data_IF_913671900888
#
_entry.id   IF_913671900888
#
_cell.length_a   1.000
_cell.length_b   1.000
_cell.length_c   1.000
_cell.angle_alpha   90.00
_cell.angle_beta   90.00
_cell.angle_gamma   90.00
#
_symmetry.space_group_name_H-M   'P 1'
#
loop_
_entity.id
_entity.type
_entity.pdbx_description
1 polymer ?
#
# COMPACT_ATOMS: atom_id res chain seq x y z
N UNK A 1 -1.34 -5.74 -5.47
CA UNK A 1 -0.93 -4.12 -6.38
C UNK A 1 0.31 -4.34 -6.70
N UNK A 2 0.54 -4.45 -7.70
CA UNK A 2 1.64 -4.42 -8.70
C UNK A 2 2.10 -6.05 -8.86
N UNK A 3 1.09 -6.37 -8.96
CA UNK A 3 1.56 -8.10 -9.33
C UNK A 3 2.57 -8.36 -10.60
N UNK A 4 2.90 -9.47 -10.60
CA UNK A 4 4.06 -8.75 -12.15
C UNK A 4 5.61 -7.83 -12.05
N UNK A 5 5.37 -7.26 -11.03
CA UNK A 5 6.18 -6.14 -10.84
C UNK A 5 7.51 -5.76 -10.27
N UNK A 6 7.66 -6.92 -9.84
CA UNK A 6 8.61 -7.03 -8.12
C UNK A 6 9.68 -6.93 -8.39
N UNK A 7 10.35 -6.30 -9.79
CA UNK A 7 11.41 -6.21 -9.80
C UNK A 7 11.66 -5.02 -9.95
N UNK A 8 10.39 -4.05 -10.69
CA UNK A 8 10.62 -2.50 -10.91
C UNK A 8 10.10 -2.02 -9.21
N UNK A 9 9.22 -2.49 -8.32
CA UNK A 9 8.43 -1.88 -7.30
C UNK A 9 10.14 -2.27 -6.49
N UNK A 10 11.14 -2.68 -6.41
CA UNK A 10 12.07 -3.03 -5.59
C UNK A 10 12.91 -1.96 -5.86
N UNK A 11 13.26 -1.29 -7.52
CA UNK A 11 13.94 -0.44 -7.95
C UNK A 11 13.33 0.76 -7.66
N UNK A 12 12.11 0.51 -7.40
CA UNK A 12 11.53 2.31 -6.97
C UNK A 12 11.12 2.65 -5.62
N UNK A 13 11.84 1.45 -4.60
CA UNK A 13 11.73 0.96 -2.87
C UNK A 13 13.02 1.62 -2.70
N UNK A 14 14.24 1.33 -3.97
CA UNK A 14 15.66 1.69 -3.80
C UNK A 14 15.99 3.06 -3.89
N UNK A 15 15.29 3.68 -4.85
CA UNK A 15 15.40 5.13 -5.31
C UNK A 15 14.39 5.76 -4.32
N UNK A 16 13.22 5.08 -4.02
CA UNK A 16 12.35 6.98 -3.53
C UNK A 16 11.99 6.33 -1.78
N UNK A 17 12.86 7.13 -1.23
CA UNK A 17 11.90 7.03 0.14
C UNK A 17 10.67 6.94 0.91
N UNK A 18 9.99 7.68 0.00
CA UNK A 18 8.74 7.70 0.48
C UNK A 18 7.42 6.65 -0.27
N UNK A 19 8.10 6.20 -1.79
CA UNK A 19 7.54 5.47 -2.00
C UNK A 19 7.57 3.76 -1.33
N UNK A 20 9.28 3.56 -0.58
CA UNK A 20 9.39 2.67 -0.19
C UNK A 20 8.59 2.46 1.33
N UNK A 21 8.67 3.94 2.28
CA UNK A 21 7.60 3.92 3.40
C UNK A 21 6.43 3.74 3.26
N UNK A 22 5.32 4.23 2.23
CA UNK A 22 4.31 4.14 1.73
C UNK A 22 3.93 2.56 1.61
N UNK A 23 4.94 1.81 0.51
CA UNK A 23 4.62 0.69 0.44
C UNK A 23 4.81 -0.74 1.43
N UNK A 24 5.61 0.06 2.40
CA UNK A 24 5.73 -1.03 3.57
C UNK A 24 4.39 -0.47 4.54
N UNK A 25 4.23 0.45 4.39
CA UNK A 25 3.04 1.05 5.36
C UNK A 25 1.93 0.41 4.84
N UNK A 26 1.28 0.67 3.72
CA UNK A 26 0.48 -0.49 2.93
C UNK A 26 0.16 -1.53 3.28
N UNK A 27 1.68 -2.57 2.78
CA UNK A 27 1.59 -3.86 3.38
C UNK A 27 0.95 -4.32 4.82
N UNK A 28 1.54 -3.43 5.37
CA UNK A 28 0.82 -3.51 7.48
C UNK A 28 -0.32 -3.19 7.32
N UNK A 29 -0.92 -2.34 6.68
CA UNK A 29 -2.50 -1.86 6.76
C UNK A 29 -3.45 -2.77 6.37
N UNK A 30 -2.79 -3.64 5.20
CA UNK A 30 -3.90 -4.64 4.16
C UNK A 30 -3.71 -6.08 5.19
N UNK A 31 -2.41 -6.18 6.19
CA UNK A 31 -2.36 -7.33 6.90
C UNK A 31 -3.14 -7.12 8.00
N UNK A 32 -3.55 -5.77 9.03
CA UNK A 32 -4.19 -5.55 9.59
C UNK A 32 -5.71 -5.40 9.36
N UNK A 33 -6.00 -4.83 8.05
CA UNK A 33 -7.36 -5.28 7.16
C UNK A 33 -8.00 -6.63 7.76
N UNK A 34 -7.29 -8.05 7.06
CA UNK A 34 -7.01 -9.00 7.00
C UNK A 34 -7.16 -9.48 8.34
N UNK A 35 -6.32 -9.39 8.67
CA UNK A 35 -6.57 -10.12 10.66
C UNK A 35 -7.49 -9.30 11.18
N UNK A 36 -8.22 -8.34 11.11
CA UNK A 36 -9.37 -7.85 11.72
C UNK A 36 -10.59 -8.55 11.44
N UNK A 37 -10.76 -9.10 9.81
CA UNK A 37 -11.74 -9.12 8.96
C UNK A 37 -11.70 -11.18 9.61
N UNK A 38 -10.50 -11.61 9.66
CA UNK A 38 -10.47 -13.04 9.75
C UNK A 38 -10.86 -13.35 11.55
N UNK A 39 -10.74 -12.27 12.35
CA UNK A 39 -10.90 -12.23 13.80
C UNK A 39 -10.19 -12.11 14.12
N UNK A 40 -9.04 -12.35 14.06
CA UNK A 40 -7.59 -12.45 14.91
C UNK A 40 -7.27 -11.16 15.45
N UNK A 41 -7.37 -9.64 14.98
CA UNK A 41 -7.04 -8.89 14.88
C UNK A 41 -8.29 -8.16 15.60
N UNK A 42 -9.17 -8.03 16.82
CA UNK A 42 -10.09 -7.60 17.29
C UNK A 42 -10.26 -6.15 17.35
N UNK A 43 -11.24 -5.29 16.29
CA UNK A 43 -11.03 -4.37 15.95
C UNK A 43 -13.00 -3.88 15.99
N UNK A 44 -13.27 -2.72 16.62
CA UNK A 44 -14.23 -2.21 16.35
C UNK A 44 -14.81 -1.87 14.77
N UNK A 45 -16.81 -1.50 14.33
CA UNK A 45 -16.44 -1.56 13.35
C UNK A 45 -15.77 -0.05 13.10
N UNK A 46 -15.74 0.93 13.93
CA UNK A 46 -15.08 2.10 13.56
C UNK A 46 -13.86 1.84 13.61
N UNK A 47 -12.81 1.42 13.68
CA UNK A 47 -11.37 0.94 13.68
C UNK A 47 -11.20 0.38 12.73
N UNK A 48 -12.39 -0.74 11.90
CA UNK A 48 -11.97 -1.40 10.92
C UNK A 48 -12.06 -0.07 9.57
N UNK A 49 -13.41 0.49 9.60
CA UNK A 49 -13.45 1.46 8.84
C UNK A 49 -12.31 2.62 8.68
N UNK A 50 -11.42 3.01 9.40
CA UNK A 50 -10.18 3.80 9.41
C UNK A 50 -9.50 3.14 9.28
N UNK A 51 -8.31 1.39 9.55
CA UNK A 51 -8.01 1.45 8.15
C UNK A 51 -8.07 0.80 7.17
N UNK A 52 -9.48 0.64 6.87
CA UNK A 52 -9.38 0.82 5.02
C UNK A 52 -9.49 1.93 4.57
N UNK A 53 -9.43 2.62 5.14
CA UNK A 53 -9.61 4.29 4.54
C UNK A 53 -7.98 4.42 4.73
N UNK A 54 -7.12 4.24 5.33
CA UNK A 54 -5.72 4.62 5.50
C UNK A 54 -5.17 3.85 4.17
N UNK A 55 -5.55 1.84 4.61
CA UNK A 55 -5.33 1.39 3.19
C UNK A 55 -5.29 2.03 1.99
N UNK A 56 -6.67 2.59 1.85
CA UNK A 56 -6.72 3.14 0.21
C UNK A 56 -5.81 4.13 0.02
N UNK A 57 -5.99 5.08 0.94
CA UNK A 57 -5.02 6.11 0.75
C UNK A 57 -3.50 5.86 0.69
N UNK A 58 -2.91 5.42 1.03
CA UNK A 58 -1.79 4.74 0.91
C UNK A 58 -1.62 4.05 -0.77
N UNK A 59 -2.82 3.26 -1.05
CA UNK A 59 -2.35 2.35 -2.54
C UNK A 59 -2.74 3.98 -3.04
N UNK A 60 -4.06 4.79 -2.85
CA UNK A 60 -3.81 5.64 -3.93
C UNK A 60 -2.90 6.29 -4.50
N UNK A 61 -1.99 7.14 -3.44
CA UNK A 61 -0.82 7.49 -3.56
C UNK A 61 0.54 6.52 -4.18
N UNK A 62 0.53 5.68 -3.57
CA UNK A 62 1.42 4.79 -4.42
C UNK A 62 1.44 4.35 -5.68
N UNK A 63 0.35 4.68 -6.14
CA UNK A 63 -0.35 4.34 -7.87
C UNK A 63 -0.30 5.46 -8.58
N UNK A 64 -0.26 6.51 -7.73
CA UNK A 64 0.22 7.81 -8.28
C UNK A 64 1.50 8.02 -8.78
N UNK A 65 2.40 7.62 -7.59
CA UNK A 65 3.25 7.51 -8.01
C UNK A 65 4.07 7.14 -8.49
N UNK A 66 3.95 5.59 -8.66
CA UNK A 66 4.20 4.84 -9.70
C UNK A 66 3.45 5.03 -11.20
N UNK A 67 2.20 5.33 -11.65
CA UNK A 67 2.04 6.13 -12.81
C UNK A 67 2.78 7.62 -13.16
N UNK A 68 3.44 8.15 -12.16
CA UNK A 68 4.11 9.05 -12.63
C UNK A 68 5.27 8.89 -13.07
N UNK A 69 6.02 7.85 -12.67
CA UNK A 69 7.33 7.29 -12.55
C UNK A 69 7.30 6.21 -13.84
N UNK A 70 6.12 5.63 -14.03
CA UNK A 70 6.17 5.03 -15.64
C UNK A 70 5.77 5.62 -16.72
N UNK A 71 5.48 7.08 -16.76
CA UNK A 71 4.28 7.90 -17.55
C UNK A 71 5.31 8.37 -18.90
N UNK A 72 6.97 8.45 -18.31
CA UNK A 72 7.62 9.01 -19.36
C UNK A 72 7.84 7.73 -20.29
N UNK A 73 7.25 6.73 -20.36
CA UNK A 73 7.45 5.75 -20.72
C UNK A 73 7.05 5.33 -22.13
N UNK A 74 6.09 6.48 -22.08
CA UNK A 74 5.21 6.79 -24.01
C UNK A 74 6.19 7.17 -24.62
#
# INVERSE_FOLDING_TARGET
MFEGHQQEVEVMMSRDAEFRSLYLRHRELDKQVLDAELGVLPLDDMSLVKLKKEKLRAKDRLTSMWDRAHASAH
#
